data_IF_973559348076
#
_entry.id   IF_973559348076
#
_cell.length_a   1.000
_cell.length_b   1.000
_cell.length_c   1.000
_cell.angle_alpha   90.00
_cell.angle_beta   90.00
_cell.angle_gamma   90.00
#
_symmetry.space_group_name_H-M   'P 1'
#
loop_
_entity.id
_entity.type
_entity.pdbx_description
1 polymer ?
#
# COMPACT_ATOMS: atom_id res chain seq x y z
N UNK A 1 -8.24 -27.02 -32.93
CA UNK A 1 -7.77 -27.39 -31.46
C UNK A 1 -8.28 -25.88 -30.83
N UNK A 2 -9.23 -26.03 -29.80
CA UNK A 2 -8.94 -24.98 -28.88
C UNK A 2 -8.61 -25.43 -27.09
N UNK A 3 -7.06 -24.70 -26.96
CA UNK A 3 -6.88 -24.87 -25.17
C UNK A 3 -7.57 -23.75 -24.75
N UNK A 4 -8.89 -24.41 -24.10
CA UNK A 4 -9.34 -23.65 -22.81
C UNK A 4 -8.76 -23.47 -21.58
N UNK A 5 -7.55 -22.61 -21.14
CA UNK A 5 -7.18 -22.73 -19.82
C UNK A 5 -8.09 -22.07 -18.80
N UNK A 6 -8.84 -23.52 -18.24
CA UNK A 6 -9.43 -23.07 -16.89
C UNK A 6 -8.75 -22.97 -15.49
N UNK A 7 -8.29 -22.00 -15.13
CA UNK A 7 -7.20 -21.87 -13.90
C UNK A 7 -8.26 -21.96 -13.08
N UNK A 8 -8.26 -23.17 -11.93
CA UNK A 8 -9.02 -22.74 -10.59
C UNK A 8 -9.09 -21.95 -9.88
N UNK A 9 -9.84 -21.50 -9.55
CA UNK A 9 -10.19 -20.37 -8.76
C UNK A 9 -10.10 -20.55 -7.20
N UNK A 10 -9.03 -20.98 -6.77
CA UNK A 10 -8.52 -21.53 -5.81
C UNK A 10 -9.29 -20.57 -4.11
N UNK A 11 -9.90 -20.98 -3.38
CA UNK A 11 -10.18 -20.02 -2.13
C UNK A 11 -9.30 -20.45 -1.52
N UNK A 12 -8.69 -18.27 -1.04
CA UNK A 12 -8.00 -18.42 0.25
C UNK A 12 -8.16 -18.47 1.53
N UNK A 13 -7.29 -20.27 1.66
CA UNK A 13 -7.09 -20.73 2.96
C UNK A 13 -6.07 -19.96 3.88
N UNK A 14 -6.78 -18.66 4.28
CA UNK A 14 -5.92 -17.92 5.48
C UNK A 14 -5.16 -19.19 6.45
N UNK A 15 -4.20 -19.65 6.50
CA UNK A 15 -4.50 -20.06 7.74
C UNK A 15 -5.15 -20.17 9.03
N UNK A 16 -5.72 -20.67 9.87
CA UNK A 16 -5.97 -19.98 11.06
C UNK A 16 -5.50 -19.64 11.78
N UNK A 17 -4.07 -20.02 11.99
CA UNK A 17 -3.08 -19.63 13.03
C UNK A 17 -2.76 -17.95 13.17
N UNK A 18 -2.57 -17.58 11.51
CA UNK A 18 -2.36 -16.19 11.01
C UNK A 18 -3.89 -15.39 11.20
N UNK A 19 -4.83 -15.69 11.51
CA UNK A 19 -5.71 -15.14 11.33
C UNK A 19 -6.02 -15.01 12.79
N UNK A 20 -6.08 -16.17 13.71
CA UNK A 20 -6.02 -15.74 15.13
C UNK A 20 -4.87 -14.92 16.14
N UNK A 21 -3.70 -15.08 15.74
CA UNK A 21 -2.63 -14.44 15.76
C UNK A 21 -2.41 -13.03 15.54
N UNK A 22 -3.54 -12.47 14.49
CA UNK A 22 -3.62 -11.11 14.38
C UNK A 22 -4.97 -10.72 15.00
N UNK A 23 -6.23 -11.58 15.23
CA UNK A 23 -6.83 -11.33 16.36
C UNK A 23 -6.73 -11.18 17.58
N UNK A 24 -5.63 -12.01 18.32
CA UNK A 24 -5.11 -12.09 19.70
C UNK A 24 -4.81 -10.81 19.72
N UNK A 25 -3.73 -10.15 18.81
CA UNK A 25 -3.03 -8.91 18.76
C UNK A 25 -3.65 -7.72 18.76
N UNK A 26 -4.95 -7.75 18.57
CA UNK A 26 -5.97 -6.75 18.21
C UNK A 26 -6.85 -6.48 19.59
N UNK A 27 -6.60 -7.50 20.39
CA UNK A 27 -7.44 -7.07 21.73
C UNK A 27 -7.03 -6.16 22.63
N UNK A 28 -5.37 -6.36 22.59
CA UNK A 28 -4.96 -5.28 23.02
C UNK A 28 -4.34 -3.58 22.59
N UNK A 29 -5.78 -3.09 21.79
CA UNK A 29 -5.64 -1.86 21.64
C UNK A 29 -6.17 -1.19 22.36
N UNK A 30 -5.66 -1.11 23.73
CA UNK A 30 -6.09 0.37 24.94
C UNK A 30 -4.57 0.56 25.33
N UNK A 31 -4.14 1.80 25.06
CA UNK A 31 -2.84 2.63 25.58
C UNK A 31 -2.22 2.48 26.79
N UNK A 32 -0.63 2.37 26.71
CA UNK A 32 -0.67 4.32 26.76
C UNK A 32 0.87 4.05 25.94
N UNK A 33 0.91 5.53 25.17
CA UNK A 33 2.38 6.01 24.78
C UNK A 33 2.89 5.40 23.09
N UNK A 34 1.86 6.46 22.37
CA UNK A 34 2.45 7.02 21.03
C UNK A 34 2.81 6.26 20.34
N UNK A 35 4.30 5.44 20.75
CA UNK A 35 5.43 4.29 19.68
C UNK A 35 4.31 2.83 19.46
N UNK A 36 3.40 2.60 19.98
CA UNK A 36 2.76 1.18 20.25
C UNK A 36 1.84 1.66 19.13
N UNK A 37 1.30 2.37 18.61
CA UNK A 37 0.11 2.76 17.32
C UNK A 37 0.74 2.52 16.24
N UNK A 38 2.34 2.72 15.88
CA UNK A 38 2.87 2.28 15.00
C UNK A 38 4.01 1.46 14.63
N UNK A 39 4.14 0.92 15.71
CA UNK A 39 4.93 -0.44 15.85
C UNK A 39 4.22 -1.26 16.75
N UNK A 40 3.13 -2.06 16.33
CA UNK A 40 2.55 -3.06 16.71
C UNK A 40 3.30 -4.32 17.78
N UNK A 41 4.43 -4.75 17.16
CA UNK A 41 5.06 -5.91 17.92
C UNK A 41 6.42 -5.20 18.26
N UNK A 42 6.64 -4.71 19.38
CA UNK A 42 7.94 -4.34 19.84
C UNK A 42 9.02 -5.54 19.73
N UNK A 43 8.61 -6.79 19.86
CA UNK A 43 9.35 -7.75 19.28
C UNK A 43 8.99 -8.74 18.95
N UNK A 44 9.10 -8.68 17.71
CA UNK A 44 8.22 -9.23 16.48
C UNK A 44 9.07 -10.67 16.40
N UNK A 45 8.34 -11.90 16.35
CA UNK A 45 8.52 -13.11 16.20
C UNK A 45 8.89 -14.09 15.31
N UNK A 46 7.79 -13.66 14.32
CA UNK A 46 7.90 -13.70 13.02
C UNK A 46 7.98 -13.06 11.73
N UNK A 47 7.96 -13.21 10.18
CA UNK A 47 7.79 -12.19 9.61
C UNK A 47 6.77 -11.35 8.97
N UNK A 48 5.65 -12.15 9.57
CA UNK A 48 4.13 -11.21 9.59
C UNK A 48 3.95 -9.74 10.15
N UNK A 49 5.01 -10.44 11.51
CA UNK A 49 5.16 -9.52 12.58
C UNK A 49 5.99 -8.32 12.23
N UNK A 50 7.09 -8.50 11.53
CA UNK A 50 7.97 -7.39 10.82
C UNK A 50 7.63 -6.62 9.77
N UNK A 51 6.43 -7.35 9.11
CA UNK A 51 6.23 -6.47 7.55
C UNK A 51 4.72 -5.60 8.50
N UNK A 52 3.94 -6.21 9.57
CA UNK A 52 3.34 -5.54 10.20
C UNK A 52 3.36 -4.07 11.27
N UNK A 53 4.98 -4.54 11.15
CA UNK A 53 5.71 -2.82 11.94
C UNK A 53 5.80 -2.03 10.57
N UNK A 54 6.17 -3.02 9.78
CA UNK A 54 6.61 -2.14 8.47
C UNK A 54 5.48 -1.20 8.18
N UNK A 55 4.34 -1.98 7.82
CA UNK A 55 3.17 -1.32 6.95
C UNK A 55 2.36 -0.17 8.46
N UNK A 56 2.76 -0.64 9.80
CA UNK A 56 2.01 0.54 10.83
C UNK A 56 2.72 1.46 11.11
N UNK A 57 4.15 1.47 10.46
CA UNK A 57 5.19 2.70 10.92
C UNK A 57 4.21 4.02 10.81
N UNK A 58 4.79 5.09 11.60
CA UNK A 58 4.55 6.45 11.22
C UNK A 58 5.19 7.17 10.19
N UNK A 59 4.25 7.83 9.36
CA UNK A 59 4.73 8.35 8.19
C UNK A 59 4.64 9.88 8.12
N UNK A 60 4.18 10.47 9.50
CA UNK A 60 4.09 11.84 9.61
C UNK A 60 2.23 12.42 9.57
N UNK A 61 1.59 13.69 9.56
CA UNK A 61 0.49 13.52 9.46
C UNK A 61 -0.10 14.53 8.38
N UNK A 62 1.10 15.14 7.73
CA UNK A 62 0.57 15.24 6.12
C UNK A 62 2.17 15.22 5.02
N UNK A 63 1.87 14.92 4.15
CA UNK A 63 2.86 14.95 3.10
C UNK A 63 2.44 14.89 1.81
N UNK A 64 3.30 16.74 1.12
CA UNK A 64 2.85 17.06 0.20
C UNK A 64 4.44 16.42 -1.07
N UNK A 65 3.96 15.79 -1.81
CA UNK A 65 5.29 15.94 -2.89
C UNK A 65 5.16 16.17 -4.02
N UNK A 66 5.70 16.45 -4.75
CA UNK A 66 5.88 16.55 -6.70
C UNK A 66 7.21 15.78 -7.49
N UNK A 67 6.81 14.26 -7.66
CA UNK A 67 7.72 13.82 -8.22
C UNK A 67 7.93 13.40 -9.64
N UNK A 68 8.61 13.57 -10.53
CA UNK A 68 9.13 12.78 -11.86
C UNK A 68 9.87 11.57 -11.96
N UNK A 69 9.06 10.83 -11.92
CA UNK A 69 9.52 9.39 -12.75
C UNK A 69 10.02 9.45 -13.82
N UNK A 70 11.44 8.73 -14.64
CA UNK A 70 11.84 8.61 -15.71
C UNK A 70 12.10 7.30 -16.55
N UNK A 71 10.58 6.64 -16.81
CA UNK A 71 10.86 5.52 -17.76
C UNK A 71 11.72 5.07 -18.76
N UNK A 72 12.61 4.29 -18.70
CA UNK A 72 13.17 4.47 -19.61
C UNK A 72 13.03 2.87 -20.08
N UNK A 73 13.14 2.84 -21.30
CA UNK A 73 13.26 1.27 -22.31
C UNK A 73 14.33 1.06 -22.91
N UNK A 74 14.13 -0.33 -23.91
CA UNK A 74 15.15 -0.78 -23.90
C UNK A 74 16.55 0.07 -25.06
N UNK A 75 15.97 0.40 -25.42
CA UNK A 75 16.74 1.35 -26.41
C UNK A 75 17.31 3.00 -25.86
N UNK A 76 16.85 3.29 -24.58
CA UNK A 76 17.52 4.74 -24.12
C UNK A 76 16.46 5.24 -24.13
N UNK A 77 15.60 5.66 -25.01
CA UNK A 77 13.98 6.34 -24.83
C UNK A 77 13.55 6.63 -23.49
N UNK A 78 13.37 7.59 -23.26
CA UNK A 78 12.50 7.93 -21.76
C UNK A 78 11.33 8.87 -21.69
N UNK A 79 10.24 8.06 -21.05
CA UNK A 79 8.91 9.21 -20.79
C UNK A 79 9.12 9.44 -19.62
N UNK A 80 9.00 10.94 -19.41
CA UNK A 80 9.13 11.85 -18.31
C UNK A 80 7.23 11.46 -17.38
N UNK A 81 7.03 11.28 -16.35
CA UNK A 81 6.19 11.30 -15.75
C UNK A 81 5.99 12.24 -14.79
N UNK A 82 5.35 13.20 -14.56
CA UNK A 82 4.88 13.95 -13.18
C UNK A 82 3.88 13.62 -12.50
N UNK A 83 4.18 13.43 -11.54
CA UNK A 83 2.77 13.30 -9.93
C UNK A 83 3.16 14.35 -9.11
N UNK A 84 1.93 14.85 -8.98
CA UNK A 84 2.12 15.68 -8.06
C UNK A 84 1.30 14.86 -6.96
N UNK A 85 1.55 14.55 -5.33
CA UNK A 85 0.52 14.08 -4.43
C UNK A 85 0.28 14.58 -3.06
N UNK A 86 -0.32 14.19 -2.37
CA UNK A 86 -0.77 14.48 -1.23
C UNK A 86 -1.00 12.93 -0.05
N UNK A 87 -0.31 12.94 0.40
CA UNK A 87 -0.49 11.92 1.62
C UNK A 87 -0.95 12.68 3.42
N UNK A 88 -2.42 12.01 3.58
CA UNK A 88 -3.02 12.51 4.73
C UNK A 88 -3.27 11.33 5.62
N UNK A 89 -2.98 11.56 6.99
CA UNK A 89 -3.20 10.86 8.24
C UNK A 89 -4.61 11.60 8.83
N UNK A 90 -5.49 10.24 9.30
CA UNK A 90 -7.26 10.59 9.41
C UNK A 90 -6.96 12.10 10.59
N UNK A 91 -5.69 11.89 11.37
CA UNK A 91 -5.20 12.86 12.28
C UNK A 91 -4.92 14.59 11.73
N UNK A 92 -4.85 14.71 10.33
CA UNK A 92 -4.69 16.17 9.68
C UNK A 92 -5.52 15.99 9.12
N UNK A 93 -7.08 15.55 9.10
CA UNK A 93 -8.05 16.01 8.96
C UNK A 93 -9.18 15.92 9.69
N UNK A 94 -8.87 16.03 10.86
CA UNK A 94 -9.74 16.38 12.41
C UNK A 94 -10.68 15.16 12.48
N UNK A 95 -10.61 14.00 11.48
CA UNK A 95 -11.32 13.24 11.91
C UNK A 95 -10.59 12.09 12.65
N UNK A 96 -11.10 11.93 13.84
CA UNK A 96 -10.56 11.23 15.17
C UNK A 96 -9.92 10.07 14.72
N UNK A 97 -10.68 9.01 15.71
CA UNK A 97 -10.05 7.72 15.25
C UNK A 97 -10.89 7.15 14.34
N UNK A 98 -10.50 7.22 13.26
CA UNK A 98 -10.84 7.07 11.91
C UNK A 98 -9.93 5.16 11.52
N UNK A 99 -11.20 4.40 11.31
CA UNK A 99 -10.10 3.26 11.01
C UNK A 99 -9.33 3.05 9.41
N UNK A 100 -8.73 4.44 9.32
CA UNK A 100 -8.15 4.83 8.20
C UNK A 100 -6.69 4.84 8.35
N UNK A 101 -5.93 4.29 7.55
CA UNK A 101 -4.52 4.75 8.20
C UNK A 101 -4.37 6.00 7.67
N UNK A 102 -4.19 5.92 6.34
CA UNK A 102 -3.86 7.40 5.23
C UNK A 102 -5.03 7.50 4.46
N UNK A 103 -4.81 8.45 3.73
CA UNK A 103 -5.44 8.90 2.19
C UNK A 103 -4.49 9.27 1.45
N UNK A 104 -4.34 9.26 0.57
CA UNK A 104 -3.37 10.00 -1.13
C UNK A 104 -4.24 10.29 -2.15
N UNK A 105 -4.04 11.67 -2.13
CA UNK A 105 -4.45 12.16 -3.53
C UNK A 105 -3.60 12.38 -4.11
N UNK A 106 -3.71 11.91 -5.99
CA UNK A 106 -2.50 11.64 -6.81
C UNK A 106 -2.82 12.58 -7.99
N UNK A 107 -2.32 13.43 -8.74
CA UNK A 107 -2.43 14.26 -9.81
C UNK A 107 -1.71 13.99 -10.78
N UNK A 108 -1.78 13.62 -11.88
CA UNK A 108 -0.43 13.42 -13.34
C UNK A 108 -0.55 15.08 -13.84
N UNK A 109 0.97 15.43 -14.56
CA UNK A 109 0.76 16.90 -14.64
C UNK A 109 1.78 16.28 -15.82
N UNK A 110 2.29 14.99 -15.76
CA UNK A 110 2.73 15.17 -17.55
C UNK A 110 3.03 13.42 -17.31
N UNK A 111 3.32 12.96 -18.67
CA UNK A 111 3.07 13.73 -20.06
C UNK A 111 1.92 14.20 -20.60
N UNK A 112 1.61 14.74 -21.49
CA UNK A 112 0.37 14.90 -21.84
C UNK A 112 -1.27 14.32 -21.91
N UNK A 113 -0.70 13.22 -22.21
CA UNK A 113 -1.74 12.38 -22.11
C UNK A 113 -2.20 11.63 -21.04
N UNK A 114 -1.92 12.01 -19.66
CA UNK A 114 -2.13 11.75 -18.38
C UNK A 114 -2.45 13.14 -17.45
N UNK A 115 -2.35 14.32 -18.33
CA UNK A 115 -2.29 15.55 -17.40
C UNK A 115 -3.79 15.28 -17.18
N UNK A 116 -4.26 16.04 -15.79
CA UNK A 116 -5.51 15.77 -15.18
C UNK A 116 -5.46 14.93 -14.73
N UNK A 117 -5.27 13.20 -15.24
CA UNK A 117 -6.04 12.08 -14.39
C UNK A 117 -5.66 11.75 -12.96
N UNK A 118 -6.37 11.68 -11.83
CA UNK A 118 -6.39 11.70 -10.91
C UNK A 118 -6.64 10.39 -10.34
N UNK A 119 -5.57 10.00 -9.12
CA UNK A 119 -5.92 8.98 -8.12
C UNK A 119 -6.13 8.71 -6.70
N UNK A 120 -7.20 8.40 -6.12
CA UNK A 120 -7.28 8.66 -4.81
C UNK A 120 -7.28 7.64 -4.41
N UNK A 121 -7.03 7.01 -2.91
CA UNK A 121 -6.89 5.81 -2.04
C UNK A 121 -7.04 6.42 -0.67
N UNK A 122 -8.59 5.47 -0.51
CA UNK A 122 -8.18 5.48 1.35
C UNK A 122 -7.66 3.93 1.31
N UNK A 123 -6.83 3.97 2.72
CA UNK A 123 -6.32 3.13 3.19
C UNK A 123 -6.55 2.94 4.55
N UNK A 124 -7.82 1.41 4.66
CA UNK A 124 -8.03 1.24 5.91
C UNK A 124 -7.11 0.33 6.90
N UNK A 125 -6.93 0.24 8.13
CA UNK A 125 -6.34 -0.57 9.39
C UNK A 125 -7.58 -1.03 10.28
N UNK A 126 -7.58 -2.49 10.10
CA UNK A 126 -6.52 -3.56 9.79
C UNK A 126 -6.58 -3.86 8.47
N UNK A 127 -5.50 -3.94 7.80
CA UNK A 127 -5.76 -4.29 6.18
C UNK A 127 -6.83 -5.56 5.72
N UNK A 128 -5.95 -6.23 6.69
CA UNK A 128 -6.82 -7.99 6.35
C UNK A 128 -8.21 -7.89 6.76
N UNK A 129 -8.51 -6.59 7.42
CA UNK A 129 -10.69 -6.79 7.66
C UNK A 129 -11.23 -6.03 6.56
N UNK A 130 -10.44 -5.31 6.06
CA UNK A 130 -11.02 -3.94 5.02
C UNK A 130 -10.10 -3.58 3.75
N UNK A 131 -10.88 -4.20 2.63
CA UNK A 131 -9.84 -3.95 1.83
C UNK A 131 -9.74 -2.56 1.33
N UNK A 132 -8.83 -1.95 0.41
CA UNK A 132 -8.22 -0.76 0.15
C UNK A 132 -9.55 -0.22 -0.58
N UNK A 133 -9.67 1.06 -0.34
CA UNK A 133 -10.80 1.83 -1.51
C UNK A 133 -10.38 2.92 -2.29
N UNK A 134 -9.95 2.37 -3.59
CA UNK A 134 -9.40 3.34 -4.61
C UNK A 134 -10.05 3.56 -5.79
N UNK A 135 -9.79 5.35 -6.59
CA UNK A 135 -10.77 5.71 -7.49
C UNK A 135 -10.17 6.16 -8.49
N UNK A 136 -10.05 5.95 -9.96
CA UNK A 136 -9.33 6.95 -10.81
C UNK A 136 -10.06 7.47 -11.66
N UNK A 137 -10.13 8.98 -12.11
CA UNK A 137 -10.61 9.52 -12.37
C UNK A 137 -9.48 9.61 -13.68
N UNK A 138 -10.00 9.40 -15.17
CA UNK A 138 -9.35 9.46 -16.35
C UNK A 138 -10.03 10.85 -16.96
N UNK A 139 -8.92 11.70 -16.99
CA UNK A 139 -9.50 13.34 -17.99
C UNK A 139 -9.74 12.54 -19.47
N UNK A 140 -9.20 12.13 -20.22
CA UNK A 140 -9.53 11.99 -21.75
C UNK A 140 -10.40 11.21 -21.52
N UNK A 141 -11.44 10.49 -21.01
CA UNK A 141 -12.52 9.71 -20.82
C UNK A 141 -13.79 10.43 -20.16
N UNK A 142 -12.99 11.31 -18.99
CA UNK A 142 -14.03 12.16 -17.86
C UNK A 142 -14.60 11.50 -17.17
N UNK A 143 -14.19 10.45 -16.80
CA UNK A 143 -15.05 9.40 -15.66
C UNK A 143 -14.01 9.26 -14.57
N UNK A 144 -14.80 8.95 -13.45
CA UNK A 144 -14.02 8.01 -12.12
C UNK A 144 -14.93 6.83 -12.41
N UNK A 145 -13.82 6.22 -11.91
CA UNK A 145 -13.67 4.54 -12.18
C UNK A 145 -13.04 3.86 -10.89
N UNK A 146 -14.28 2.94 -9.99
CA UNK A 146 -13.72 2.26 -9.16
C UNK A 146 -12.21 1.55 -9.15
N UNK A 147 -11.12 1.55 -8.57
CA UNK A 147 -9.91 0.81 -8.55
C UNK A 147 -9.69 0.01 -8.07
N UNK A 148 -10.52 -1.12 -7.47
CA UNK A 148 -10.44 -1.75 -6.25
C UNK A 148 -9.21 -2.60 -6.36
N UNK A 149 -8.52 -3.35 -7.58
CA UNK A 149 -7.49 -3.78 -7.93
C UNK A 149 -6.08 -2.48 -8.08
N UNK A 150 -6.10 -1.74 -7.34
CA UNK A 150 -5.16 -0.99 -6.81
C UNK A 150 -4.39 -1.20 -6.18
N UNK A 151 -3.79 -2.41 -5.76
CA UNK A 151 -3.26 -3.10 -5.06
C UNK A 151 -2.24 -3.96 -5.77
N UNK A 152 -1.19 -4.43 -4.62
CA UNK A 152 -0.24 -5.63 -5.32
C UNK A 152 0.55 -5.40 -6.77
N UNK A 153 0.44 -6.30 -7.34
CA UNK A 153 1.51 -5.99 -8.98
C UNK A 153 0.10 -5.21 -9.61
N UNK A 154 -0.84 -4.61 -9.38
CA UNK A 154 -0.74 -3.37 -9.72
C UNK A 154 -0.14 -2.10 -10.79
N UNK A 155 0.13 -2.12 -11.69
CA UNK A 155 0.79 -1.38 -12.43
C UNK A 155 0.42 -0.09 -12.04
N UNK A 156 1.42 1.26 -11.92
CA UNK A 156 1.26 2.18 -11.83
C UNK A 156 0.81 3.27 -13.27
N UNK A 157 0.14 4.01 -13.43
CA UNK A 157 -0.22 4.79 -14.08
C UNK A 157 0.81 5.40 -14.67
N UNK A 158 1.34 5.22 -16.32
CA UNK A 158 2.95 5.85 -16.88
C UNK A 158 3.68 5.09 -16.15
N UNK A 159 3.81 4.28 -15.59
CA UNK A 159 4.87 3.23 -15.12
C UNK A 159 5.25 2.44 -16.49
N UNK A 160 4.68 2.35 -17.38
CA UNK A 160 4.75 1.14 -18.34
C UNK A 160 5.08 -0.05 -18.00
N UNK A 161 4.43 -0.39 -16.56
CA UNK A 161 4.47 -2.18 -16.07
C UNK A 161 6.11 -2.09 -14.76
N UNK A 162 6.40 -1.00 -15.12
CA UNK A 162 8.00 -0.99 -13.95
C UNK A 162 7.84 -0.39 -12.61
N UNK A 163 6.91 -0.04 -12.06
CA UNK A 163 6.34 0.11 -10.95
C UNK A 163 5.05 -0.49 -10.86
N UNK A 164 4.73 -1.22 -9.72
CA UNK A 164 3.81 -1.91 -8.73
C UNK A 164 3.61 -1.45 -7.87
N UNK A 165 2.37 -1.47 -7.84
CA UNK A 165 1.39 -0.70 -6.17
C UNK A 165 2.25 -1.27 -4.98
N UNK A 166 2.54 -2.48 -4.87
CA UNK A 166 3.53 -2.98 -3.82
C UNK A 166 4.84 -2.60 -3.40
N UNK A 167 5.22 -2.10 -4.77
CA UNK A 167 6.84 -1.78 -4.14
C UNK A 167 6.75 -0.32 -3.69
N UNK A 168 5.83 0.55 -3.49
CA UNK A 168 5.71 1.87 -3.07
C UNK A 168 6.24 1.49 -1.63
N UNK A 169 6.92 2.37 -1.55
CA UNK A 169 7.46 2.51 0.16
C UNK A 169 7.92 1.06 0.52
N UNK A 170 8.30 0.60 -0.33
CA UNK A 170 9.89 -0.90 0.37
C UNK A 170 8.66 -2.03 0.01
N UNK A 171 7.53 -1.91 0.44
CA UNK A 171 6.30 -2.97 0.48
C UNK A 171 4.63 -2.16 0.88
N UNK A 172 3.83 -2.27 0.10
CA UNK A 172 2.52 -1.91 0.47
C UNK A 172 1.25 -2.68 -0.30
N UNK A 173 0.29 -3.65 0.89
CA UNK A 173 -0.54 -4.00 0.72
C UNK A 173 -1.14 -5.00 2.10
N UNK A 174 -1.29 -5.75 1.35
CA UNK A 174 -1.90 -7.18 2.04
C UNK A 174 -1.19 -8.22 2.15
N UNK A 175 -0.67 -8.71 3.15
CA UNK A 175 0.09 -9.95 3.42
C UNK A 175 -0.26 -11.20 3.08
N UNK A 176 -1.29 -11.50 2.31
CA UNK A 176 -1.89 -12.67 1.81
C UNK A 176 -0.72 -12.99 0.47
N UNK A 177 -0.44 -12.67 0.04
CA UNK A 177 0.70 -13.23 -1.47
C UNK A 177 2.17 -14.24 -0.83
N UNK A 178 2.15 -14.00 0.00
CA UNK A 178 3.81 -14.30 0.25
C UNK A 178 4.23 -14.53 1.73
N UNK A 179 4.75 -16.11 1.96
CA UNK A 179 5.18 -16.39 3.03
C UNK A 179 6.21 -15.91 3.94
N UNK A 180 5.89 -15.17 4.75
CA UNK A 180 6.29 -14.21 5.64
C UNK A 180 7.37 -14.94 6.74
N UNK A 181 9.00 -15.39 6.46
CA UNK A 181 10.00 -15.72 7.44
C UNK A 181 10.62 -14.94 7.73
N UNK A 182 11.08 -14.73 9.59
CA UNK A 182 12.16 -14.40 9.75
C UNK A 182 13.29 -15.35 9.97
N UNK A 183 14.27 -14.77 8.58
CA UNK A 183 15.27 -15.51 8.79
C UNK A 183 16.57 -15.57 10.16
N UNK A 184 16.10 -14.09 10.99
CA UNK A 184 17.43 -14.07 12.02
C UNK A 184 17.33 -12.66 12.65
N UNK A 185 17.78 -12.37 13.50
CA UNK A 185 17.80 -11.36 14.27
C UNK A 185 19.34 -10.88 14.64
N UNK A 186 19.74 -9.57 14.18
CA UNK A 186 21.04 -8.88 14.70
C UNK A 186 20.75 -7.89 15.94
N UNK A 187 21.32 -7.95 16.97
CA UNK A 187 21.09 -6.87 17.86
C UNK A 187 22.47 -6.69 17.98
N UNK A 188 22.59 -5.30 17.61
CA UNK A 188 24.20 -4.56 18.45
C UNK A 188 23.65 -3.01 18.92
N UNK A 189 24.26 -2.95 20.00
CA UNK A 189 23.66 -2.19 20.88
C UNK A 189 25.05 -1.82 21.26
N UNK A 190 26.06 -0.53 20.76
CA UNK A 190 26.93 -0.30 21.43
C UNK A 190 26.75 1.29 22.11
N UNK A 191 27.48 1.10 23.22
CA UNK A 191 27.23 2.09 24.36
C UNK A 191 28.20 3.23 23.56
#
# INVERSE_FOLDING_TARGET
MKYKFLMPIVPLIIPEKIKLQIEGSLENFHNPDKLRKYIPFKFPKNGAEVMLNHLSRYQGKSEEKKVHSFVVNSKGAFTKVGVWSKRLSPKALDKGANEMQYYVLARYFEPASLVGDILLVHEPIPLLKKKRKAWIYSSAQRRVRRAPDASHDATGRGSQGLITADQIDGFNGDLDRFDWKLRGKKLSCSV
#
